data_IF_498727235626
#
_entry.id   IF_498727235626
#
_cell.length_a   1.000
_cell.length_b   1.000
_cell.length_c   1.000
_cell.angle_alpha   90.00
_cell.angle_beta   90.00
_cell.angle_gamma   90.00
#
_symmetry.space_group_name_H-M   'P 1'
#
loop_
_entity.id
_entity.type
_entity.pdbx_description
1 polymer ?
#
# COMPACT_ATOMS: atom_id res chain seq x y z
N UNK A 1 -21.54 -4.79 -9.53
CA UNK A 1 -20.86 -4.08 -8.30
C UNK A 1 -20.73 -2.66 -8.54
N UNK A 2 -21.39 -1.66 -9.22
CA UNK A 2 -21.83 -0.27 -8.82
C UNK A 2 -23.15 0.03 -8.23
N UNK A 3 -23.34 0.03 -7.12
CA UNK A 3 -24.87 0.34 -6.34
C UNK A 3 -25.24 1.05 -6.87
N UNK A 4 -24.95 2.66 -7.73
CA UNK A 4 -25.90 3.26 -8.31
C UNK A 4 -26.54 2.98 -9.85
N UNK A 5 -25.83 1.76 -10.32
CA UNK A 5 -25.96 1.70 -11.63
C UNK A 5 -27.66 0.16 -11.83
N UNK A 6 -27.41 -0.82 -10.98
CA UNK A 6 -28.23 -1.90 -10.75
C UNK A 6 -28.74 -2.57 -11.87
N UNK A 7 -27.68 -2.80 -13.00
CA UNK A 7 -27.85 -3.28 -14.24
C UNK A 7 -27.89 -4.36 -14.09
N UNK A 8 -28.90 -5.30 -14.26
CA UNK A 8 -29.12 -6.34 -14.32
C UNK A 8 -29.14 -7.29 -15.54
N UNK A 9 -28.66 -6.80 -16.86
CA UNK A 9 -27.69 -7.50 -18.02
C UNK A 9 -26.58 -6.47 -18.19
N UNK A 10 -25.87 -7.01 -19.30
CA UNK A 10 -24.65 -6.33 -19.86
C UNK A 10 -24.36 -6.95 -20.92
N UNK A 11 -24.21 -6.35 -22.26
CA UNK A 11 -23.10 -6.89 -23.09
C UNK A 11 -21.80 -7.69 -22.97
N UNK A 12 -21.24 -7.40 -22.27
CA UNK A 12 -19.59 -7.87 -21.41
C UNK A 12 -19.86 -7.41 -20.38
N UNK A 13 -18.72 -8.46 -19.25
CA UNK A 13 -19.04 -8.20 -17.92
C UNK A 13 -17.58 -7.92 -18.16
N UNK A 14 -16.82 -7.08 -17.12
CA UNK A 14 -15.43 -6.37 -17.44
C UNK A 14 -15.03 -6.91 -15.18
N UNK A 15 -13.71 -6.47 -15.09
CA UNK A 15 -13.35 -6.65 -14.04
C UNK A 15 -13.08 -5.52 -13.54
N UNK A 16 -13.59 -4.88 -12.14
CA UNK A 16 -13.32 -3.45 -11.68
C UNK A 16 -12.63 -3.85 -10.57
N UNK A 17 -12.40 -2.82 -9.60
CA UNK A 17 -11.42 -2.88 -8.32
C UNK A 17 -11.45 -3.89 -7.57
N UNK A 18 -10.15 -4.60 -7.37
CA UNK A 18 -9.84 -5.68 -6.19
C UNK A 18 -11.10 -5.55 -4.73
N UNK A 19 -11.35 -6.67 -4.80
CA UNK A 19 -12.31 -7.38 -3.71
C UNK A 19 -11.59 -7.32 -2.75
N UNK A 20 -11.86 -6.93 -1.42
CA UNK A 20 -11.50 -8.58 0.11
C UNK A 20 -11.34 -9.68 0.10
N UNK A 21 -12.56 -10.28 -0.97
CA UNK A 21 -12.02 -11.58 -1.06
C UNK A 21 -11.05 -12.20 -2.32
N UNK A 22 -10.51 -11.25 -2.62
CA UNK A 22 -9.29 -10.90 -3.35
C UNK A 22 -9.70 -11.18 -4.65
N UNK A 23 -10.73 -11.65 -5.27
CA UNK A 23 -11.31 -11.60 -6.58
C UNK A 23 -12.11 -10.11 -7.41
N UNK A 24 -12.00 -9.81 -7.89
CA UNK A 24 -12.41 -8.37 -8.81
C UNK A 24 -13.96 -8.21 -8.39
N UNK A 25 -14.12 -6.75 -8.59
CA UNK A 25 -15.53 -6.49 -8.51
C UNK A 25 -16.51 -6.69 -10.35
N UNK A 26 -17.42 -7.59 -10.04
CA UNK A 26 -18.14 -7.89 -12.07
C UNK A 26 -18.85 -6.35 -11.93
N UNK A 27 -18.17 -6.09 -13.10
CA UNK A 27 -19.03 -3.90 -13.81
C UNK A 27 -19.47 -4.64 -15.35
N UNK A 28 -20.67 -4.25 -15.19
CA UNK A 28 -21.58 -3.86 -16.63
C UNK A 28 -20.34 -3.33 -17.36
N UNK A 29 -20.84 -3.53 -19.02
CA UNK A 29 -19.85 -2.55 -19.70
C UNK A 29 -19.38 -1.27 -19.54
N UNK A 30 -20.51 -0.38 -19.49
CA UNK A 30 -20.39 1.16 -18.99
C UNK A 30 -19.68 1.05 -17.95
N UNK A 31 -19.81 0.49 -17.00
CA UNK A 31 -19.29 0.62 -15.43
C UNK A 31 -17.86 0.58 -15.46
N UNK A 32 -17.57 -0.83 -16.34
CA UNK A 32 -16.29 -1.33 -16.23
C UNK A 32 -15.46 -0.63 -17.38
N UNK A 33 -16.07 -0.02 -18.45
CA UNK A 33 -15.12 1.05 -19.03
C UNK A 33 -14.70 2.38 -18.55
N UNK A 34 -15.97 3.01 -17.51
CA UNK A 34 -15.42 3.87 -16.61
C UNK A 34 -14.50 3.53 -15.92
N UNK A 35 -14.19 2.57 -15.22
CA UNK A 35 -13.31 2.08 -14.43
C UNK A 35 -11.87 1.54 -15.57
N UNK A 36 -11.67 1.25 -16.66
CA UNK A 36 -10.73 1.25 -17.17
C UNK A 36 -10.11 2.62 -17.19
N UNK A 37 -10.54 3.50 -18.05
CA UNK A 37 -10.29 4.83 -17.87
C UNK A 37 -10.00 5.83 -16.90
N UNK A 38 -9.78 5.04 -15.31
CA UNK A 38 -10.01 5.99 -14.54
C UNK A 38 -10.95 6.94 -14.13
N UNK A 39 -11.96 7.25 -14.74
CA UNK A 39 -12.86 7.95 -14.60
C UNK A 39 -13.99 7.62 -13.36
N UNK A 40 -14.18 6.40 -12.93
CA UNK A 40 -15.18 5.46 -12.63
C UNK A 40 -15.77 6.28 -11.46
N UNK A 41 -15.32 7.04 -10.36
CA UNK A 41 -15.40 8.01 -9.47
C UNK A 41 -16.01 9.38 -9.70
N UNK A 42 -15.07 9.49 -10.88
CA UNK A 42 -15.52 10.98 -11.37
C UNK A 42 -17.25 10.95 -11.92
N UNK A 43 -17.46 10.27 -12.29
CA UNK A 43 -18.52 9.89 -13.04
C UNK A 43 -20.11 9.53 -12.40
N UNK A 44 -19.65 8.22 -11.07
CA UNK A 44 -20.78 7.80 -10.16
C UNK A 44 -20.51 8.25 -8.90
N UNK A 45 -19.47 9.17 -8.42
CA UNK A 45 -19.29 9.47 -7.04
C UNK A 45 -18.74 10.92 -6.83
N UNK A 46 -19.29 11.94 -7.82
CA UNK A 46 -19.19 13.03 -7.92
C UNK A 46 -19.66 13.86 -6.93
N UNK A 47 -20.97 13.58 -5.99
CA UNK A 47 -21.30 13.76 -5.19
C UNK A 47 -21.20 13.29 -3.70
N UNK A 48 -20.08 12.28 -3.62
CA UNK A 48 -19.79 11.64 -2.17
C UNK A 48 -19.06 12.38 -1.41
N UNK A 49 -19.00 12.32 0.03
CA UNK A 49 -17.74 12.98 0.06
C UNK A 49 -16.08 12.20 0.24
N UNK A 50 -14.99 12.73 0.79
CA UNK A 50 -14.09 12.69 0.18
C UNK A 50 -13.40 12.34 -0.54
N UNK A 51 -13.26 13.20 -1.40
CA UNK A 51 -12.56 13.70 -2.54
C UNK A 51 -11.63 15.27 -2.12
N UNK A 52 -10.02 14.65 -2.42
CA UNK A 52 -9.32 15.46 -2.30
C UNK A 52 -8.42 15.69 -3.64
N UNK A 53 -7.33 16.71 -3.47
CA UNK A 53 -6.55 17.02 -4.92
C UNK A 53 -5.29 16.17 -4.54
N UNK A 54 -5.01 15.79 -5.66
CA UNK A 54 -3.16 14.92 -5.60
C UNK A 54 -2.37 16.72 -5.26
N UNK A 55 -1.08 15.97 -4.21
CA UNK A 55 -0.65 17.17 -3.84
C UNK A 55 0.48 17.62 -5.00
N UNK A 56 0.81 16.76 -6.37
CA UNK A 56 1.71 17.12 -7.06
C UNK A 56 0.41 17.64 -8.01
N UNK A 57 0.10 17.14 -8.85
CA UNK A 57 -0.96 17.85 -9.76
C UNK A 57 -2.70 18.33 -9.75
N UNK A 58 -3.10 18.39 -8.87
CA UNK A 58 -4.81 18.78 -8.46
C UNK A 58 -5.61 18.11 -8.76
N UNK A 59 -5.33 16.96 -9.38
CA UNK A 59 -6.26 15.91 -9.60
C UNK A 59 -7.32 15.54 -8.70
N UNK A 60 -8.33 15.82 -8.97
CA UNK A 60 -9.20 14.99 -7.88
C UNK A 60 -8.76 13.55 -7.71
N UNK A 61 -9.29 13.08 -6.34
CA UNK A 61 -8.88 11.57 -5.66
C UNK A 61 -9.86 11.41 -4.71
N UNK A 62 -10.86 10.22 -5.04
CA UNK A 62 -11.80 9.94 -4.27
C UNK A 62 -11.10 8.89 -3.30
N UNK A 63 -10.89 9.77 -1.71
CA UNK A 63 -10.50 8.77 -1.01
C UNK A 63 -11.39 7.99 0.18
N UNK A 64 -11.38 7.01 0.69
CA UNK A 64 -12.03 6.13 1.47
C UNK A 64 -13.11 5.59 0.80
N UNK A 65 -12.74 4.85 -0.89
CA UNK A 65 -13.75 4.26 -1.80
C UNK A 65 -12.93 3.19 -2.26
N UNK A 66 -13.40 1.70 -2.05
CA UNK A 66 -12.89 0.48 -2.52
C UNK A 66 -12.65 0.96 -4.39
N UNK A 67 -12.93 1.52 -5.32
CA UNK A 67 -12.56 1.29 -6.28
C UNK A 67 -11.71 2.45 -6.88
N UNK A 68 -11.01 3.52 -5.72
CA UNK A 68 -9.98 4.52 -6.14
C UNK A 68 -8.39 3.98 -5.37
N UNK A 69 -9.02 2.82 -4.59
CA UNK A 69 -8.13 2.55 -3.42
C UNK A 69 -6.56 2.40 -4.02
N UNK A 70 -6.25 1.42 -5.09
CA UNK A 70 -4.91 1.59 -6.28
C UNK A 70 -4.70 2.96 -6.74
N UNK A 71 -5.49 3.52 -6.94
CA UNK A 71 -5.25 4.34 -7.68
C UNK A 71 -4.78 5.93 -7.21
N UNK A 72 -4.19 5.85 -5.83
CA UNK A 72 -4.11 7.23 -5.28
C UNK A 72 -3.28 6.39 -4.09
N UNK A 73 -1.70 6.89 -3.62
CA UNK A 73 -1.09 7.06 -2.08
C UNK A 73 -1.30 8.09 -1.07
N UNK A 74 -1.38 7.59 0.04
CA UNK A 74 -1.15 8.28 0.87
C UNK A 74 0.26 8.67 1.11
N UNK A 75 0.46 10.20 1.55
CA UNK A 75 1.89 10.47 1.62
C UNK A 75 2.15 10.32 3.82
N UNK A 76 3.14 10.31 3.87
CA UNK A 76 3.53 10.36 5.43
C UNK A 76 3.77 12.46 5.68
N UNK A 77 3.38 13.07 4.86
CA UNK A 77 4.17 14.33 5.20
C UNK A 77 2.31 14.68 5.08
N UNK A 78 1.55 13.70 5.14
CA UNK A 78 -0.44 14.56 4.77
C UNK A 78 -0.49 14.56 3.58
N UNK A 79 -1.86 14.49 3.08
CA UNK A 79 -1.91 14.32 1.84
C UNK A 79 -1.94 13.46 1.26
N UNK A 80 -2.19 13.69 -0.32
CA UNK A 80 -2.37 11.95 -1.13
C UNK A 80 -2.30 12.57 -2.92
N UNK A 81 -0.97 11.42 -3.24
CA UNK A 81 -0.72 11.52 -4.67
C UNK A 81 -1.33 10.65 -5.61
N UNK A 82 -1.75 10.98 -6.68
CA UNK A 82 -2.69 9.98 -7.86
C UNK A 82 -1.23 8.98 -8.12
N UNK A 83 -1.76 7.79 -8.97
CA UNK A 83 -0.53 7.14 -8.45
C UNK A 83 0.48 7.10 -10.44
N UNK A 84 0.03 8.16 -10.60
CA UNK A 84 0.72 8.87 -11.55
C UNK A 84 1.98 9.41 -11.28
N UNK A 85 1.31 10.86 -10.60
CA UNK A 85 2.87 11.35 -9.54
C UNK A 85 3.61 10.84 -8.67
N UNK A 86 3.00 9.35 -7.90
CA UNK A 86 3.55 8.78 -7.46
C UNK A 86 4.67 7.98 -8.05
N UNK A 87 4.40 7.68 -9.64
CA UNK A 87 5.38 6.92 -10.35
C UNK A 87 6.77 7.61 -10.69
N UNK A 88 6.23 8.67 -10.99
CA UNK A 88 7.04 9.82 -11.57
C UNK A 88 8.42 10.18 -10.07
N UNK A 89 7.47 10.38 -9.75
CA UNK A 89 9.10 10.69 -8.33
C UNK A 89 9.74 10.04 -7.55
N UNK A 90 9.63 8.53 -8.26
CA UNK A 90 10.62 7.52 -8.10
C UNK A 90 11.51 7.63 -8.85
N UNK A 91 11.99 7.98 -9.56
CA UNK A 91 12.77 8.87 -10.67
C UNK A 91 13.73 9.68 -10.66
N UNK A 92 13.76 10.84 -9.42
CA UNK A 92 14.61 11.67 -9.03
C UNK A 92 15.59 10.32 -7.51
N UNK A 93 16.62 10.22 -8.28
CA UNK A 93 17.88 9.59 -7.07
C UNK A 93 17.77 10.69 -5.90
N UNK A 94 17.18 10.48 -4.80
CA UNK A 94 17.68 11.60 -3.72
C UNK A 94 18.94 11.88 -3.77
N UNK A 95 19.90 12.71 -3.42
CA UNK A 95 21.20 12.97 -3.44
C UNK A 95 21.25 12.12 -1.90
N UNK A 96 22.01 11.04 -2.05
CA UNK A 96 22.35 9.88 -1.26
C UNK A 96 22.87 11.60 0.08
N UNK A 97 22.34 11.20 1.07
CA UNK A 97 22.64 11.47 2.52
C UNK A 97 23.79 10.62 3.15
N UNK A 98 24.77 10.91 3.21
CA UNK A 98 26.14 10.28 3.37
C UNK A 98 25.63 9.87 5.10
N UNK A 99 25.14 8.79 5.18
CA UNK A 99 25.12 8.21 6.46
C UNK A 99 26.80 8.29 7.03
N UNK A 100 26.85 8.87 8.54
CA UNK A 100 28.53 9.08 8.70
C UNK A 100 28.29 7.09 9.29
N UNK A 101 29.67 6.42 8.47
CA UNK A 101 30.28 5.10 8.74
C UNK A 101 30.50 5.40 10.34
N UNK A 102 29.56 4.44 11.25
CA UNK A 102 29.69 3.76 12.35
C UNK A 102 30.55 2.47 12.04
N UNK A 103 31.55 2.67 12.62
CA UNK A 103 33.16 1.52 12.78
C UNK A 103 32.48 0.72 12.96
N UNK A 104 32.03 -0.71 12.66
CA UNK A 104 31.85 -2.21 13.38
C UNK A 104 33.43 -2.35 13.71
N UNK A 105 33.80 -2.60 14.70
CA UNK A 105 34.74 -3.00 15.71
C UNK A 105 34.54 -4.14 15.97
N UNK A 106 34.87 -6.11 14.74
CA UNK A 106 34.96 -7.21 15.12
C UNK A 106 36.12 -7.17 15.97
N UNK A 107 35.96 -7.66 16.80
CA UNK A 107 37.61 -8.82 17.36
C UNK A 107 36.40 -9.97 17.96
N UNK A 108 37.23 -11.33 16.76
CA UNK A 108 37.47 -12.79 17.11
C UNK A 108 38.33 -12.57 17.46
N UNK A 109 39.12 -13.04 18.69
CA UNK A 109 39.76 -14.11 19.29
C UNK A 109 39.18 -15.47 19.53
N UNK A 110 39.66 -16.58 19.14
CA UNK A 110 39.40 -17.96 20.00
C UNK A 110 40.82 -18.29 20.59
N UNK A 111 40.66 -18.61 22.11
CA UNK A 111 41.84 -19.38 22.76
C UNK A 111 40.79 -20.61 23.86
N UNK A 112 40.27 -21.36 24.22
CA UNK A 112 41.28 -22.64 24.01
C UNK A 112 40.89 -23.98 25.12
N UNK A 113 40.31 -24.59 24.81
CA UNK A 113 40.43 -25.91 25.98
C UNK A 113 40.19 -25.07 27.54
N UNK A 114 39.49 -26.52 28.36
CA UNK A 114 39.11 -27.46 28.24
C UNK A 114 38.00 -28.05 29.57
N UNK A 115 37.35 -28.63 29.89
CA UNK A 115 36.90 -29.59 30.86
C UNK A 115 35.40 -29.56 31.48
N UNK A 116 34.77 -30.63 31.06
CA UNK A 116 33.82 -30.88 31.71
C UNK A 116 33.86 -31.77 33.02
N UNK A 117 33.54 -31.71 34.34
CA UNK A 117 33.69 -32.24 35.61
C UNK A 117 32.99 -31.31 36.53
N UNK A 118 32.07 -31.88 37.80
CA UNK A 118 31.67 -32.61 38.13
C UNK A 118 30.72 -32.23 39.02
N UNK A 119 29.61 -32.40 39.69
CA UNK A 119 28.85 -32.97 41.33
C UNK A 119 28.34 -31.92 41.59
N UNK A 120 26.67 -32.08 41.96
CA UNK A 120 26.04 -31.23 42.64
C UNK A 120 26.31 -30.44 43.98
N UNK A 121 25.19 -30.06 44.29
CA UNK A 121 24.82 -29.81 45.97
C UNK A 121 23.38 -28.77 46.23
N UNK A 122 22.06 -29.78 46.62
CA UNK A 122 21.09 -29.06 46.97
C UNK A 122 21.48 -28.71 48.30
N UNK A 123 20.73 -27.45 48.69
CA UNK A 123 20.09 -26.88 50.28
C UNK A 123 19.50 -25.53 50.03
N UNK A 124 18.33 -25.55 51.01
CA UNK A 124 17.07 -26.21 51.35
C UNK A 124 16.24 -25.24 52.48
N UNK A 125 15.24 -25.34 51.95
CA UNK A 125 13.76 -24.49 52.84
C UNK A 125 14.13 -23.24 53.19
N UNK A 126 13.09 -22.31 52.99
CA UNK A 126 12.23 -22.01 53.97
C UNK A 126 11.15 -21.26 53.58
#
# INVERSE_FOLDING_TARGET
MNGLCGASSSSEWKNGWALRSGEFANLCDKCGSAYEQLVFCDMFHSKDTGWRECTSCGKHLHCGCIASSSLLELLDSGGVNCIGCTKSSGLHPAPSDERPKAFSMSTANNIGEMQTALVDNQLDDE
#
